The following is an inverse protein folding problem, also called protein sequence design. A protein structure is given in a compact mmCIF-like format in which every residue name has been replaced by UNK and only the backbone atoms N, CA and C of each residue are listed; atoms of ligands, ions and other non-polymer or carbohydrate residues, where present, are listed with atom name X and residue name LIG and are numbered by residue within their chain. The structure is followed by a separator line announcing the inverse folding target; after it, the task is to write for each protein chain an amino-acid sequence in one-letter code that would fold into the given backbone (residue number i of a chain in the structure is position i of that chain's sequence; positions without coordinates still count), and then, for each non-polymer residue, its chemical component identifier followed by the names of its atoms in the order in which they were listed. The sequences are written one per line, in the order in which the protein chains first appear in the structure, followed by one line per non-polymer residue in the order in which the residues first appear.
data_IF_260800509540
#
_entry.id   IF_260800509540
#
_cell.length_a   1.000
_cell.length_b   1.000
_cell.length_c   1.000
_cell.angle_alpha   90.00
_cell.angle_beta   90.00
_cell.angle_gamma   90.00
#
_symmetry.space_group_name_H-M   'P 1'
#
loop_
_entity.id
_entity.type
_entity.pdbx_description
1 polymer ?
#
# COMPACT_ATOMS: atom_id res chain seq x y z
N UNK A 1 16.36 -1.42 -14.72
CA UNK A 1 15.61 -2.24 -14.16
C UNK A 1 15.80 -3.53 -12.91
N UNK A 2 16.11 -4.13 -13.14
CA UNK A 2 16.81 -4.70 -11.92
C UNK A 2 16.83 -4.01 -10.19
N UNK A 3 17.47 -3.16 -10.43
CA UNK A 3 17.86 -2.36 -9.18
C UNK A 3 16.28 -1.75 -8.53
N UNK A 4 16.00 -1.15 -10.10
CA UNK A 4 14.44 -0.76 -9.80
C UNK A 4 13.35 -1.79 -8.90
N UNK A 5 13.29 -3.01 -9.39
CA UNK A 5 12.69 -4.41 -9.10
C UNK A 5 12.90 -4.51 -7.50
N UNK A 6 14.08 -4.80 -7.28
CA UNK A 6 14.71 -4.73 -5.97
C UNK A 6 14.14 -3.39 -4.77
N UNK A 7 14.33 -2.32 -5.41
CA UNK A 7 13.46 -1.40 -4.92
C UNK A 7 11.98 -1.41 -4.28
N UNK A 8 11.58 -1.79 -5.47
CA UNK A 8 10.04 -2.12 -5.28
C UNK A 8 9.54 -3.34 -4.25
N UNK A 9 10.36 -4.25 -4.40
CA UNK A 9 9.78 -5.11 -3.29
C UNK A 9 10.58 -4.73 -1.93
N UNK A 10 11.55 -4.13 -1.80
CA UNK A 10 12.09 -3.70 -0.37
C UNK A 10 10.96 -2.68 0.14
N UNK A 11 10.29 -1.69 -0.58
CA UNK A 11 9.33 -0.59 -0.02
C UNK A 11 8.14 -1.41 -0.05
N UNK A 12 7.81 -2.09 -0.84
CA UNK A 12 6.31 -3.14 -0.61
C UNK A 12 6.51 -4.22 0.59
N UNK A 13 7.36 -4.89 0.61
CA UNK A 13 7.77 -6.12 1.70
C UNK A 13 7.45 -5.45 3.05
N UNK A 14 7.92 -4.58 4.01
CA UNK A 14 7.69 -4.24 5.29
C UNK A 14 5.95 -4.37 5.62
N UNK A 15 5.63 -4.89 6.58
CA UNK A 15 3.84 -5.12 7.07
C UNK A 15 3.68 -3.76 7.59
N UNK A 16 2.68 -2.97 6.53
CA UNK A 16 2.17 -2.06 7.07
C UNK A 16 0.50 -2.06 7.00
N UNK A 17 -0.21 -0.91 6.92
CA UNK A 17 -1.65 -0.71 6.92
C UNK A 17 -2.21 -1.15 5.31
N UNK A 18 -1.11 -1.08 4.44
CA UNK A 18 -1.39 -1.30 2.64
C UNK A 18 -1.61 -2.84 2.67
N UNK A 19 -0.22 -3.71 3.79
CA UNK A 19 0.40 -4.93 3.43
C UNK A 19 -1.20 -5.84 4.29
N UNK A 20 -1.77 -5.22 5.25
CA UNK A 20 -2.89 -5.95 6.16
C UNK A 20 -4.05 -6.01 5.07
N UNK A 21 -4.25 -4.69 4.84
CA UNK A 21 -5.48 -4.42 3.79
C UNK A 21 -5.59 -5.31 2.88
N UNK A 22 -4.74 -5.61 1.81
CA UNK A 22 -4.40 -6.55 0.72
C UNK A 22 -4.36 -7.76 1.45
N UNK A 23 -3.64 -8.17 2.05
CA UNK A 23 -3.95 -9.43 2.66
C UNK A 23 -5.32 -10.03 3.08
N UNK A 24 -6.31 -9.32 3.71
CA UNK A 24 -7.59 -8.83 4.27
C UNK A 24 -8.45 -9.61 2.90
N UNK A 25 -8.69 -8.36 1.77
CA UNK A 25 -8.91 -8.27 0.45
C UNK A 25 -9.02 -10.19 -0.19
N UNK A 26 -7.82 -10.52 -0.47
CA UNK A 26 -7.17 -11.80 -0.86
C UNK A 26 -7.50 -12.66 -0.08
N UNK A 27 -7.96 -12.68 1.34
CA UNK A 27 -8.35 -13.90 1.90
C UNK A 27 -10.12 -13.85 2.00
N UNK A 28 -11.33 -12.79 2.15
CA UNK A 28 -12.05 -12.54 2.17
C UNK A 28 -12.77 -12.21 0.72
N UNK A 29 -12.02 -12.08 -0.29
CA UNK A 29 -12.34 -11.93 -1.69
C UNK A 29 -11.71 -12.60 -2.55
N UNK A 30 -10.96 -13.34 -2.26
CA UNK A 30 -9.97 -13.87 -3.52
C UNK A 30 -8.65 -13.09 -3.94
N UNK A 31 -7.97 -14.02 -4.75
CA UNK A 31 -6.58 -13.62 -5.34
C UNK A 31 -7.35 -12.07 -6.13
N UNK A 32 -8.54 -12.05 -6.95
CA UNK A 32 -8.15 -10.55 -7.48
C UNK A 32 -8.67 -9.66 -6.97
N UNK A 33 -9.09 -9.26 -6.13
CA UNK A 33 -9.12 -8.39 -5.18
C UNK A 33 -7.82 -8.21 -4.24
N UNK A 34 -7.20 -8.82 -4.19
CA UNK A 34 -5.90 -8.89 -3.74
C UNK A 34 -5.07 -8.21 -4.64
N UNK A 35 -4.76 -8.65 -5.94
CA UNK A 35 -4.29 -8.10 -7.18
C UNK A 35 -4.72 -6.87 -7.43
N UNK A 36 -5.28 -6.51 -7.49
CA UNK A 36 -6.12 -5.07 -7.44
C UNK A 36 -5.60 -4.55 -6.98
N UNK A 37 -5.67 -4.50 -5.60
CA UNK A 37 -5.47 -3.46 -4.17
C UNK A 37 -3.74 -3.42 -4.83
N UNK A 38 -3.00 -4.35 -4.61
CA UNK A 38 -1.96 -4.45 -4.97
C UNK A 38 -1.29 -3.58 -5.93
N UNK A 39 -2.32 -3.86 -7.35
CA UNK A 39 -2.19 -2.78 -8.27
C UNK A 39 -2.12 -1.34 -8.13
N UNK A 40 -3.22 -1.18 -7.33
CA UNK A 40 -3.46 0.45 -6.69
C UNK A 40 -2.15 0.72 -5.74
N UNK A 41 -1.37 0.13 -4.98
CA UNK A 41 -0.46 0.14 -4.68
C UNK A 41 0.79 0.68 -5.21
N UNK A 42 1.15 -0.57 -5.94
CA UNK A 42 2.03 -0.71 -6.57
C UNK A 42 2.30 0.70 -7.81
N UNK A 43 1.05 0.94 -8.46
CA UNK A 43 0.96 2.38 -9.44
C UNK A 43 1.34 3.77 -8.17
N UNK A 44 0.96 3.55 -6.91
CA UNK A 44 1.56 4.75 -6.19
C UNK A 44 2.97 4.71 -5.63
N UNK A 45 3.56 4.00 -5.85
CA UNK A 45 5.07 3.33 -5.08
C UNK A 45 5.61 3.86 -6.78
N UNK A 46 5.03 3.75 -8.31
CA UNK A 46 5.51 3.77 -9.19
C UNK A 46 5.32 5.43 -9.36
N UNK A 47 4.72 5.90 -8.75
CA UNK A 47 4.32 7.80 -8.76
C UNK A 47 5.26 8.34 -7.84
N UNK A 48 5.71 7.99 -7.00
CA UNK A 48 6.74 8.12 -5.94
C UNK A 48 8.11 7.96 -6.35
N UNK A 49 8.40 6.97 -7.37
CA UNK A 49 9.48 6.53 -7.84
C UNK A 49 9.68 7.77 -8.86
N UNK A 50 8.99 7.63 -9.55
CA UNK A 50 8.91 8.99 -10.67
C UNK A 50 9.14 10.42 -10.13
N UNK A 51 8.56 10.50 -9.04
CA UNK A 51 8.66 11.96 -8.49
C UNK A 51 10.14 12.06 -8.14
N UNK A 52 10.39 10.99 -6.78
CA UNK A 52 12.09 10.76 -6.76
C UNK A 52 13.12 10.39 -7.33
N UNK A 53 13.01 9.98 -9.10
CA UNK A 53 13.96 9.74 -9.52
C UNK A 53 13.90 10.97 -10.64
N UNK A 54 13.20 11.68 -10.92
CA UNK A 54 13.21 12.57 -11.85
C UNK A 54 13.60 14.03 -11.19
N UNK A 55 14.05 13.99 -9.86
CA UNK A 55 14.57 15.22 -8.96
C UNK A 55 13.49 16.79 -8.77
N UNK A 56 12.16 15.92 -8.15
CA UNK A 56 10.99 17.11 -8.21
C UNK A 56 11.42 17.62 -7.42
N UNK A 57 12.56 18.64 -6.82
CA UNK A 57 12.74 19.28 -5.85
C UNK A 57 11.67 19.97 -5.57
N UNK A 58 10.59 20.69 -6.58
CA UNK A 58 9.52 21.41 -6.16
C UNK A 58 8.00 19.97 -5.90
N UNK A 59 7.73 18.60 -6.06
CA UNK A 59 7.22 18.04 -5.75
C UNK A 59 7.55 17.43 -4.09
N UNK A 60 8.98 17.87 -3.68
CA UNK A 60 9.19 17.13 -2.22
C UNK A 60 9.08 18.66 -1.74
N UNK A 61 9.45 19.82 -1.99
CA UNK A 61 9.06 20.92 -1.77
C UNK A 61 7.54 20.89 -1.40
N UNK A 62 6.77 20.50 -2.19
CA UNK A 62 4.97 20.57 -1.88
C UNK A 62 4.51 19.31 -1.21
N UNK A 63 4.88 18.40 -1.03
CA UNK A 63 4.87 17.27 -0.09
C UNK A 63 5.10 18.05 1.34
N UNK A 64 6.43 17.87 1.55
CA UNK A 64 6.63 18.59 2.64
C UNK A 64 5.55 19.81 3.17
N UNK A 65 5.53 21.02 2.05
CA UNK A 65 4.26 21.59 2.55
C UNK A 65 2.82 21.07 3.14
N UNK A 66 2.32 19.86 2.04
CA UNK A 66 1.04 19.29 2.01
C UNK A 66 1.40 18.41 3.51
N UNK A 67 2.60 18.22 4.32
CA UNK A 67 2.71 17.05 5.13
C UNK A 67 1.61 16.88 6.14
N UNK A 68 1.16 18.31 7.32
CA UNK A 68 0.09 18.26 7.65
C UNK A 68 -1.78 17.80 7.52
N UNK A 69 -2.03 18.18 6.24
CA UNK A 69 -3.19 17.94 5.33
C UNK A 69 -3.19 16.42 5.03
N UNK A 70 -1.89 15.79 4.46
CA UNK A 70 -1.73 14.47 4.23
C UNK A 70 -2.00 13.51 5.88
N UNK A 71 -1.24 14.01 6.52
CA UNK A 71 -1.48 12.92 7.82
C UNK A 71 -2.68 13.20 8.28
N UNK A 72 -3.19 14.22 8.43
CA UNK A 72 -4.82 14.52 8.46
C UNK A 72 -5.97 13.78 7.72
N UNK A 73 -5.86 13.96 6.36
CA UNK A 73 -6.91 12.86 5.83
C UNK A 73 -6.18 11.54 5.72
N UNK A 74 -4.86 10.80 5.41
CA UNK A 74 -4.23 9.97 5.84
C UNK A 74 -4.88 8.80 6.79
N UNK A 75 -4.39 9.59 7.86
CA UNK A 75 -4.41 9.11 9.10
C UNK A 75 -6.22 8.64 9.74
N UNK A 76 -7.37 9.88 8.90
CA UNK A 76 -8.77 9.90 9.52
C UNK A 76 -9.37 8.58 8.45
N UNK A 77 -8.68 8.74 7.24
CA UNK A 77 -9.09 7.58 5.87
C UNK A 77 -8.91 6.02 6.87
N UNK A 78 -7.63 5.75 7.45
CA UNK A 78 -6.87 4.43 7.55
C UNK A 78 -7.91 4.10 9.07
N UNK A 79 -7.76 5.02 10.07
CA UNK A 79 -8.77 5.27 11.09
C UNK A 79 -10.46 4.98 10.75
N UNK A 80 -11.25 5.43 9.96
CA UNK A 80 -12.37 5.70 9.71
C UNK A 80 -12.29 3.70 8.19
N UNK A 81 -12.14 3.83 7.89
CA UNK A 81 -11.15 2.24 7.12
C UNK A 81 -11.80 1.03 8.44
N UNK A 82 -10.45 1.29 9.79
CA UNK A 82 -10.23 0.51 10.28
C UNK A 82 -11.83 0.22 11.10
N UNK A 83 -12.18 1.41 11.67
CA UNK A 83 -13.01 1.02 12.26
C UNK A 83 -14.64 0.39 11.53
N UNK A 84 -15.15 1.10 10.36
CA UNK A 84 -15.92 0.43 9.67
C UNK A 84 -15.52 -0.84 9.24
N UNK A 85 -14.57 -1.35 8.88
CA UNK A 85 -13.86 -3.43 9.24
C UNK A 85 -14.22 -4.05 10.26
N UNK A 86 -14.08 -3.02 11.35
CA UNK A 86 -14.16 -3.43 12.58
C UNK A 86 -16.31 -4.05 13.36
N UNK A 87 -16.97 -3.29 12.49
CA UNK A 87 -18.20 -3.05 12.54
C UNK A 87 -18.78 -3.41 11.43
N UNK A 88 -18.40 -4.17 10.55
CA UNK A 88 -18.53 -5.20 9.48
C UNK A 88 -19.34 -6.62 9.75
N UNK A 89 -20.28 -7.25 10.09
CA UNK A 89 -20.44 -8.62 10.61
C UNK A 89 -19.92 -9.79 10.48
N UNK A 90 -19.80 -10.73 11.03
CA UNK A 90 -18.89 -11.64 10.34
C UNK A 90 -19.51 -12.35 9.42
N UNK A 91 -18.48 -12.83 8.39
CA UNK A 91 -19.28 -13.75 7.10
C UNK A 91 -20.16 -14.68 7.55
N UNK A 92 -20.99 -14.66 8.67
CA UNK A 92 -21.99 -15.66 8.56
C UNK A 92 -22.96 -16.10 6.96
N UNK A 93 -23.41 -17.47 6.57
CA UNK A 93 -23.77 -17.27 5.60
C UNK A 93 -24.85 -16.95 4.57
N UNK A 94 -24.78 -15.53 5.10
CA UNK A 94 -25.20 -14.26 4.45
C UNK A 94 -24.57 -13.82 3.48
N UNK A 95 -25.69 -12.90 2.36
CA UNK A 95 -24.96 -12.75 1.38
C UNK A 95 -23.61 -11.58 1.38
N UNK A 96 -22.48 -11.82 1.05
CA UNK A 96 -21.45 -11.30 0.80
C UNK A 96 -21.89 -9.56 0.69
N UNK A 97 -21.17 -9.21 1.98
CA UNK A 97 -21.39 -7.91 1.69
C UNK A 97 -21.02 -7.14 0.81
N UNK A 98 -21.53 -6.09 -0.30
CA UNK A 98 -21.15 -6.14 -1.87
C UNK A 98 -19.40 -5.58 -1.88
N UNK A 99 -19.13 -6.96 -2.78
CA UNK A 99 -17.55 -6.47 -2.53
C UNK A 99 -17.04 -5.55 -3.03
N UNK A 100 -16.90 -4.48 -2.88
CA UNK A 100 -16.05 -3.29 -3.93
C UNK A 100 -15.95 -3.75 -5.30
N UNK A 101 -17.06 -2.82 -6.32
CA UNK A 101 -16.15 -2.95 -7.33
C UNK A 101 -14.81 -3.29 -7.84
N UNK A 102 -14.27 -3.43 -8.49
CA UNK A 102 -12.87 -3.68 -9.03
C UNK A 102 -12.40 -2.54 -9.10
N UNK A 103 -12.90 -1.50 -9.85
CA UNK A 103 -12.35 0.05 -9.84
C UNK A 103 -12.27 0.31 -8.38
N UNK A 104 -13.27 0.50 -7.94
CA UNK A 104 -13.18 1.05 -6.30
C UNK A 104 -12.18 0.07 -5.49
N UNK A 105 -12.03 -1.23 -5.41
CA UNK A 105 -10.60 -1.75 -4.96
C UNK A 105 -9.56 -1.15 -5.20
N UNK A 106 -9.06 -0.82 -6.46
CA UNK A 106 -7.78 -0.29 -6.67
C UNK A 106 -7.99 0.92 -6.59
N UNK A 107 -8.89 2.00 -6.47
CA UNK A 107 -8.85 3.71 -6.61
C UNK A 107 -8.85 3.68 -4.94
N UNK A 108 -9.27 2.90 -3.75
CA UNK A 108 -9.31 3.03 -2.46
C UNK A 108 -7.83 2.35 -1.91
N UNK A 109 -6.81 1.86 -2.35
CA UNK A 109 -5.59 1.28 -2.06
C UNK A 109 -4.89 2.51 -2.96
N UNK A 110 -4.95 2.63 -4.29
CA UNK A 110 -4.53 3.75 -4.90
C UNK A 110 -3.93 5.12 -3.79
N UNK A 111 -5.65 5.79 -3.53
CA UNK A 111 -5.36 6.45 -2.83
C UNK A 111 -4.61 6.65 -1.56
N UNK A 112 -5.11 5.80 -0.67
CA UNK A 112 -4.71 4.97 0.71
C UNK A 112 -2.98 5.31 0.59
N UNK A 113 -2.44 4.63 -0.30
CA UNK A 113 -1.23 4.85 -0.38
C UNK A 113 -0.69 6.10 -0.94
N UNK A 114 -1.17 6.62 -1.80
CA UNK A 114 -0.54 8.16 -2.34
C UNK A 114 -0.54 9.12 -1.08
N UNK A 115 -1.71 8.39 0.41
CA UNK A 115 -1.61 9.87 1.40
C UNK A 115 -0.69 9.10 2.38
N UNK A 116 -0.20 7.80 1.96
CA UNK A 116 0.28 7.42 3.73
C UNK A 116 1.29 7.78 3.90
N UNK A 117 1.80 8.20 5.17
CA UNK A 117 2.91 9.17 5.39
C UNK A 117 4.31 8.08 5.39
N UNK A 118 4.45 6.75 6.26
CA UNK A 118 5.07 5.70 5.99
C UNK A 118 5.37 5.63 4.13
N UNK A 119 4.44 5.10 3.47
CA UNK A 119 5.15 5.73 1.93
C UNK A 119 6.20 6.41 1.84
N UNK A 120 5.56 7.56 2.04
CA UNK A 120 6.12 9.18 1.67
C UNK A 120 7.81 9.02 2.40
N UNK A 121 7.73 8.57 3.93
CA UNK A 121 8.90 8.68 4.32
C UNK A 121 10.03 7.40 3.65
N UNK A 122 9.12 6.06 3.48
CA UNK A 122 10.24 4.97 2.72
C UNK A 122 10.89 5.78 1.40
N UNK A 123 10.08 5.95 0.72
CA UNK A 123 10.07 6.36 -1.13
C UNK A 123 11.64 7.48 -0.61
N UNK A 124 11.01 8.34 0.25
CA UNK A 124 12.23 9.93 0.74
C UNK A 124 13.45 9.07 0.82
N UNK A 125 13.47 8.41 1.73
CA UNK A 125 15.02 8.10 2.72
C UNK A 125 15.71 6.79 1.26
N UNK A 126 14.82 6.02 1.18
CA UNK A 126 15.45 5.07 -0.05
C UNK A 126 16.20 5.83 -1.08
N UNK A 127 15.18 6.94 -2.22
CA UNK A 127 15.89 7.28 -2.97
C UNK A 127 16.79 8.52 -2.76
N UNK A 128 16.80 9.48 -1.80
CA UNK A 128 18.09 9.99 -1.56
C UNK A 128 19.45 9.54 -1.73
N UNK A 129 19.36 8.27 -0.82
CA UNK A 129 20.47 7.35 -0.87
C UNK A 129 20.56 6.85 -2.20
N UNK A 130 19.88 6.26 -2.95
CA UNK A 130 20.20 6.09 -4.34
C UNK A 130 20.48 6.67 -5.57
N UNK A 131 20.22 7.90 -5.28
CA UNK A 131 20.16 8.90 -6.73
C UNK A 131 21.44 9.80 -6.23
N UNK A 132 21.99 10.06 -4.88
CA UNK A 132 23.10 10.72 -4.15
C UNK A 132 24.55 10.09 -4.74
N UNK A 133 23.96 8.49 -4.58
CA UNK A 133 25.28 7.56 -4.92
C UNK A 133 25.49 7.49 -6.27
N UNK A 134 24.19 7.90 -7.49
CA UNK A 134 24.50 7.94 -8.54
C UNK A 134 25.01 9.05 -9.49
N UNK A 135 25.24 9.92 -8.67
CA UNK A 135 26.02 11.26 -9.06
C UNK A 135 24.82 11.75 -10.28
N UNK A 136 23.62 11.41 -10.17
CA UNK A 136 22.75 12.03 -11.29
C UNK A 136 21.85 11.03 -11.56
N UNK A 137 20.80 10.80 -12.43
CA UNK A 137 20.50 9.75 -13.17
C UNK A 137 20.42 10.77 -14.52
N UNK A 138 20.65 9.90 -15.63
CA UNK A 138 19.98 10.13 -16.84
C UNK A 138 18.78 9.90 -17.29
N UNK A 139 18.02 10.53 -18.13
CA UNK A 139 16.19 10.41 -18.08
C UNK A 139 15.91 9.14 -18.27
N UNK A 140 16.90 7.93 -19.12
CA UNK A 140 16.62 7.03 -19.28
C UNK A 140 16.69 5.84 -17.99
N UNK A 141 17.65 6.21 -17.40
CA UNK A 141 17.80 5.41 -16.11
C UNK A 141 16.79 5.48 -14.96
N UNK A 142 16.55 6.93 -15.31
CA UNK A 142 15.36 6.90 -14.33
C UNK A 142 14.33 6.16 -14.58
N UNK A 143 13.54 6.50 -16.23
CA UNK A 143 12.72 5.47 -16.12
C UNK A 143 12.76 4.03 -16.05
N UNK A 144 13.53 3.35 -16.13
CA UNK A 144 14.49 2.50 -15.97
C UNK A 144 13.80 1.74 -14.51
N UNK A 145 14.05 2.72 -13.95
CA UNK A 145 14.29 2.81 -12.37
C UNK A 145 12.92 2.66 -11.92
N UNK A 146 11.81 4.20 -12.19
CA UNK A 146 10.48 4.16 -11.98
C UNK A 146 10.23 2.45 -12.40
N UNK A 147 10.24 2.06 -13.72
CA UNK A 147 9.53 0.60 -14.41
C UNK A 147 9.96 -0.01 -13.41
N UNK A 148 10.89 -0.30 -13.57
CA UNK A 148 11.46 -1.38 -12.00
C UNK A 148 10.44 -1.17 -10.84
N UNK A 149 10.66 -0.14 -10.04
CA UNK A 149 10.49 0.07 -8.84
C UNK A 149 8.37 -0.58 -9.12
N UNK A 150 7.77 0.02 -10.03
CA UNK A 150 6.32 -0.22 -10.22
C UNK A 150 6.17 -2.30 -10.34
N UNK A 151 7.03 -2.50 -11.20
CA UNK A 151 6.96 -4.17 -11.51
C UNK A 151 7.36 -5.12 -10.49
N UNK A 152 8.49 -4.70 -9.54
CA UNK A 152 8.90 -5.23 -8.41
C UNK A 152 7.67 -5.25 -7.35
N UNK A 153 7.32 -4.13 -6.98
CA UNK A 153 6.29 -3.91 -6.22
C UNK A 153 4.86 -4.66 -6.56
N UNK A 154 4.30 -4.65 -7.73
CA UNK A 154 3.45 -5.21 -8.59
C UNK A 154 3.48 -7.01 -7.98
N UNK A 155 5.08 -7.23 -8.88
CA UNK A 155 5.36 -8.81 -8.68
C UNK A 155 5.63 -9.05 -6.69
N UNK A 156 5.68 -8.34 -5.75
CA UNK A 156 5.36 -8.76 -4.38
C UNK A 156 4.32 -8.76 -4.22
N UNK A 157 3.05 -8.28 -4.69
CA UNK A 157 1.48 -8.12 -4.28
C UNK A 157 1.02 -8.98 -4.90
N UNK A 158 1.43 -9.17 -6.36
CA UNK A 158 1.02 -10.79 -6.95
C UNK A 158 0.62 -11.74 -6.28
N UNK A 159 2.52 -11.76 -5.67
CA UNK A 159 2.63 -12.57 -4.76
C UNK A 159 2.18 -13.37 -3.79
N UNK A 160 2.07 -12.23 -2.81
CA UNK A 160 1.43 -12.05 -1.84
C UNK A 160 0.00 -12.60 -2.05
N UNK A 161 -0.79 -11.67 -2.76
CA UNK A 161 -2.10 -12.65 -3.39
C UNK A 161 -2.25 -13.68 -3.37
N UNK A 162 -1.65 -14.31 -3.93
CA UNK A 162 -1.71 -15.05 -4.47
C UNK A 162 -1.62 -15.87 -3.28
N UNK A 163 -0.31 -16.44 -2.69
CA UNK A 163 0.16 -16.96 -1.55
C UNK A 163 -1.05 -16.98 -0.36
N UNK A 164 -1.74 -15.88 -0.04
CA UNK A 164 -2.65 -15.27 0.66
C UNK A 164 -4.28 -16.39 0.59
N UNK A 165 -4.57 -16.03 -0.95
CA UNK A 165 -5.67 -16.26 -1.47
C UNK A 165 -5.80 -18.14 -1.55
N UNK A 166 -4.37 -18.56 -2.06
CA UNK A 166 -4.16 -20.20 -1.86
C UNK A 166 -4.39 -20.77 -0.50
N UNK A 167 -3.80 -20.30 0.56
CA UNK A 167 -3.80 -20.77 1.71
C UNK A 167 -5.40 -20.36 2.33
N UNK A 168 -6.06 -20.25 2.36
CA UNK A 168 -7.56 -19.72 2.98
C UNK A 168 -8.10 -20.91 2.92
N UNK A 169 -8.26 -21.78 2.32
CA UNK A 169 -9.02 -22.95 2.81
C UNK A 169 -8.23 -23.92 3.88
N UNK A 170 -7.57 -23.83 4.17
CA UNK A 170 -6.43 -24.14 5.44
C UNK A 170 -6.67 -23.17 6.72
N UNK A 171 -7.27 -22.02 6.86
CA UNK A 171 -7.98 -21.32 7.92
C UNK A 171 -9.43 -21.37 8.01
N UNK A 172 -9.12 -22.02 9.21
CA UNK A 172 -10.81 -22.30 10.32
C UNK A 172 -11.41 -20.69 10.38
N UNK A 173 -12.44 -20.85 10.82
CA UNK A 173 -13.74 -19.87 10.66
C UNK A 173 -13.02 -18.40 12.03
N UNK A 174 -12.48 -19.46 13.01
CA UNK A 174 -12.05 -18.84 14.21
C UNK A 174 -10.75 -17.93 13.43
N UNK A 175 -9.60 -18.24 13.00
CA UNK A 175 -8.56 -17.81 12.54
C UNK A 175 -8.64 -16.94 11.11
N UNK A 176 -9.75 -16.82 10.45
CA UNK A 176 -10.27 -15.92 9.50
C UNK A 176 -10.64 -14.65 10.46
N UNK A 177 -11.70 -15.01 11.34
CA UNK A 177 -12.07 -14.10 12.41
C UNK A 177 -11.10 -12.57 13.15
N UNK A 178 -9.98 -13.81 13.94
CA UNK A 178 -8.83 -13.21 13.83
C UNK A 178 -8.22 -12.45 13.28
N UNK A 179 -7.91 -13.19 12.37
CA UNK A 179 -7.47 -12.21 11.05
C UNK A 179 -7.80 -11.11 10.65
N UNK A 180 -9.21 -10.48 10.69
CA UNK A 180 -10.09 -9.98 10.25
C UNK A 180 -9.84 -8.30 11.48
N UNK A 181 -9.78 -8.81 12.84
CA UNK A 181 -10.01 -8.20 13.93
C UNK A 181 -8.33 -7.55 13.99
N UNK A 182 -7.27 -8.44 13.65
CA UNK A 182 -6.04 -7.77 14.11
C UNK A 182 -5.82 -6.75 13.28
N UNK A 183 -6.40 -7.19 11.81
CA UNK A 183 -6.26 -6.18 10.38
C UNK A 183 -6.67 -4.94 11.12
N UNK A 184 -8.11 -4.83 10.89
CA UNK A 184 -8.82 -3.89 11.62
C UNK A 184 -8.33 -2.77 12.74
N UNK A 185 -7.93 -3.24 14.12
CA UNK A 185 -7.28 -2.92 14.67
C UNK A 185 -5.86 -2.32 14.11
N UNK A 186 -5.03 -2.77 13.46
CA UNK A 186 -3.84 -2.44 12.82
C UNK A 186 -3.74 -1.06 12.24
N UNK A 187 -5.00 -1.30 11.43
CA UNK A 187 -5.48 0.14 10.45
C UNK A 187 -5.62 1.14 11.25
N UNK A 188 -6.74 0.88 11.96
CA UNK A 188 -7.15 2.16 12.98
C UNK A 188 -5.66 2.20 14.11
N UNK A 189 -4.77 1.80 14.40
CA UNK A 189 -3.86 1.66 15.18
C UNK A 189 -3.00 2.78 14.58
N UNK A 190 -2.83 2.48 13.39
CA UNK A 190 -2.03 3.56 12.15
C UNK A 190 -2.08 4.60 11.72
N UNK A 191 -3.77 4.84 11.67
CA UNK A 191 -4.34 5.86 11.48
C UNK A 191 -4.03 6.75 12.76
N UNK A 192 -4.68 6.25 14.25
CA UNK A 192 -4.50 6.91 14.81
C UNK A 192 -2.70 7.72 15.67
N UNK A 193 -1.72 7.03 15.44
CA UNK A 193 -0.69 7.18 15.23
C UNK A 193 -0.36 8.72 14.50
N UNK A 194 -0.87 7.92 13.22
CA UNK A 194 -0.59 9.40 12.00
C UNK A 194 -0.96 10.77 12.25
N UNK A 195 -2.54 10.00 13.38
CA UNK A 195 -3.20 11.60 13.68
C UNK A 195 -2.41 12.34 14.56
N UNK A 196 -1.67 11.73 15.53
CA UNK A 196 -0.97 12.26 16.31
C UNK A 196 0.42 12.45 16.38
N UNK A 197 1.27 12.10 14.81
CA UNK A 197 2.55 12.51 14.91
C UNK A 197 2.43 13.31 13.99
N UNK A 198 2.29 14.73 14.43
CA UNK A 198 2.17 15.85 13.68
C UNK A 198 3.54 16.15 13.48
#
# INVERSE_FOLDING_TARGET
MLKGAALGVLVAAPVGPMSVLCMRRALEQGWRAGLLSGLGIALADGCYAACAAFGVAFVSAALSAARTPLHLAGGAALCLLGLTMLRAPAPSAAPRAAALSPLATFATTFALTIVNPATILSFAGLYAGAVSLAGGLRAAAAALLVAGTFLGSLAWWALLSGAIASSRHLLSEKATRLVRVASSLCLAAFGAVALLTR
#
